data_IF_452968419080
#
_entry.id   IF_452968419080
#
_cell.length_a   1.000
_cell.length_b   1.000
_cell.length_c   1.000
_cell.angle_alpha   90.00
_cell.angle_beta   90.00
_cell.angle_gamma   90.00
#
_symmetry.space_group_name_H-M   'P 1'
#
loop_
_entity.id
_entity.type
_entity.pdbx_description
1 polymer ?
#
# COMPACT_ATOMS: atom_id res chain seq x y z
N UNK A 1 12.42 16.74 -16.62
CA UNK A 1 12.14 17.10 -15.30
C UNK A 1 10.49 16.61 -14.91
N UNK A 2 9.89 17.91 -15.03
CA UNK A 2 7.90 18.10 -14.95
C UNK A 2 7.90 16.08 -14.96
N UNK A 3 8.05 15.52 -16.37
CA UNK A 3 7.66 14.42 -16.30
C UNK A 3 7.73 13.12 -15.14
N UNK A 4 8.70 13.27 -14.75
CA UNK A 4 9.26 12.24 -13.58
C UNK A 4 8.00 12.90 -12.31
N UNK A 5 8.23 14.18 -11.61
CA UNK A 5 7.71 14.49 -10.89
C UNK A 5 6.07 14.31 -11.15
N UNK A 6 5.31 14.55 -12.21
CA UNK A 6 4.10 13.94 -12.50
C UNK A 6 3.86 12.04 -12.70
N UNK A 7 4.64 11.58 -12.84
CA UNK A 7 4.72 10.16 -12.73
C UNK A 7 5.13 9.55 -11.36
N UNK A 8 5.73 10.86 -10.62
CA UNK A 8 5.72 9.70 -9.11
C UNK A 8 4.52 10.41 -8.39
N UNK A 9 3.89 11.62 -8.69
CA UNK A 9 2.88 11.93 -8.15
C UNK A 9 1.52 11.20 -8.35
N UNK A 10 1.66 10.59 -9.90
CA UNK A 10 0.41 9.56 -10.58
C UNK A 10 0.60 8.69 -9.24
N UNK A 11 1.87 7.84 -9.37
CA UNK A 11 1.57 6.57 -8.59
C UNK A 11 1.66 6.94 -7.06
N UNK A 12 1.40 7.51 -6.28
CA UNK A 12 1.24 7.55 -5.06
C UNK A 12 -0.06 8.07 -5.01
N UNK A 13 -0.82 8.81 -6.12
CA UNK A 13 -2.28 8.69 -6.07
C UNK A 13 -2.97 7.26 -5.90
N UNK A 14 -2.36 6.72 -7.32
CA UNK A 14 -2.68 5.35 -7.68
C UNK A 14 -2.69 4.50 -5.89
N UNK A 15 -1.46 4.42 -5.73
CA UNK A 15 -1.12 3.31 -4.54
C UNK A 15 -2.03 4.26 -3.08
N UNK A 16 -2.00 5.39 -2.88
CA UNK A 16 -2.77 5.59 -2.07
C UNK A 16 -4.50 5.31 -1.87
N UNK A 17 -4.89 5.20 -3.59
CA UNK A 17 -6.09 5.07 -3.55
C UNK A 17 -6.53 3.47 -3.60
N UNK A 18 -5.70 2.82 -3.99
CA UNK A 18 -5.99 1.36 -3.41
C UNK A 18 -5.55 0.93 -2.17
N UNK A 19 -4.57 1.31 -1.60
CA UNK A 19 -4.85 1.23 -0.46
C UNK A 19 -6.29 1.58 0.66
N UNK A 20 -6.75 2.78 0.41
CA UNK A 20 -8.30 3.81 0.71
C UNK A 20 -8.84 2.64 0.39
N UNK A 21 -8.95 2.11 -0.88
CA UNK A 21 -10.27 0.94 -1.08
C UNK A 21 -9.92 -0.42 -0.65
N UNK A 22 -8.98 -0.70 -0.64
CA UNK A 22 -8.87 -2.15 0.18
C UNK A 22 -9.21 -1.89 2.12
N UNK A 23 -9.09 -0.66 2.42
CA UNK A 23 -9.33 -0.96 3.87
C UNK A 23 -10.79 -0.54 3.91
N UNK A 24 -11.54 0.43 2.67
CA UNK A 24 -13.03 0.36 2.53
C UNK A 24 -13.45 -0.65 2.33
N UNK A 25 -12.59 -2.13 1.64
CA UNK A 25 -13.94 -3.02 1.01
C UNK A 25 -13.60 -4.20 2.35
N UNK A 26 -12.96 -3.79 3.43
CA UNK A 26 -12.83 -4.97 4.50
C UNK A 26 -13.42 -3.49 6.04
N UNK A 27 -13.56 -3.13 6.02
CA UNK A 27 -14.21 -2.14 7.18
C UNK A 27 -15.84 -1.58 6.92
N UNK A 28 -16.14 -1.66 5.51
CA UNK A 28 -17.16 -0.62 5.02
C UNK A 28 -17.01 0.72 5.27
N UNK A 29 -15.83 1.64 5.30
CA UNK A 29 -15.71 3.06 5.63
C UNK A 29 -16.84 4.33 4.79
N UNK A 30 -17.07 4.93 4.89
CA UNK A 30 -17.52 5.92 4.34
C UNK A 30 -16.52 6.62 2.69
N UNK A 31 -17.24 6.59 1.92
CA UNK A 31 -16.44 7.24 1.04
C UNK A 31 -15.41 8.49 1.21
N UNK A 32 -16.09 9.24 2.12
CA UNK A 32 -15.45 10.42 1.90
C UNK A 32 -13.75 10.09 2.97
N UNK A 33 -13.62 8.70 3.29
CA UNK A 33 -12.56 8.84 3.92
C UNK A 33 -11.70 8.27 3.18
N UNK A 34 -12.05 7.95 1.87
CA UNK A 34 -10.86 7.91 0.73
C UNK A 34 -9.55 8.66 0.87
N UNK A 35 -10.09 9.92 0.70
CA UNK A 35 -8.56 10.89 0.63
C UNK A 35 -8.00 10.64 1.41
N UNK A 36 -8.23 10.76 2.50
CA UNK A 36 -7.10 10.74 4.28
C UNK A 36 -7.15 9.71 3.97
N UNK A 37 -7.42 8.28 3.65
CA UNK A 37 -6.96 7.10 3.60
C UNK A 37 -5.83 7.26 3.04
N UNK A 38 -5.96 7.39 1.73
CA UNK A 38 -4.95 7.50 0.69
C UNK A 38 -3.89 8.30 1.52
N UNK A 39 -3.85 9.69 1.99
CA UNK A 39 -2.97 10.62 2.28
C UNK A 39 -2.17 9.90 3.59
N UNK A 40 -2.58 9.28 4.26
CA UNK A 40 -2.42 8.52 5.60
C UNK A 40 -1.07 7.37 5.05
N UNK A 41 -1.50 6.70 3.96
CA UNK A 41 -0.64 5.54 2.98
C UNK A 41 0.12 6.31 2.79
N UNK A 42 0.05 7.31 1.95
CA UNK A 42 1.55 8.12 1.49
C UNK A 42 2.53 8.54 2.36
N UNK A 43 1.78 9.12 3.68
CA UNK A 43 2.50 9.76 4.84
C UNK A 43 3.42 8.72 5.46
N UNK A 44 2.93 7.28 5.63
CA UNK A 44 3.40 6.08 5.96
C UNK A 44 4.45 5.96 5.37
N UNK A 45 4.99 6.14 4.33
CA UNK A 45 5.72 5.47 3.29
C UNK A 45 6.88 6.50 3.60
N UNK A 46 6.59 7.54 3.32
CA UNK A 46 7.27 8.65 3.82
C UNK A 46 8.19 8.69 4.93
N UNK A 47 7.21 8.66 5.96
CA UNK A 47 7.95 7.60 7.61
C UNK A 47 9.07 6.29 7.53
N UNK A 48 8.53 5.85 6.59
CA UNK A 48 9.19 4.53 6.34
C UNK A 48 10.57 4.88 5.54
N UNK A 49 10.37 5.40 4.44
CA UNK A 49 11.60 6.05 3.61
C UNK A 49 12.51 6.54 4.66
N UNK A 50 12.43 7.65 5.08
CA UNK A 50 12.92 8.47 6.47
C UNK A 50 13.90 7.69 7.78
N UNK A 51 13.10 6.41 7.68
CA UNK A 51 13.59 5.62 8.91
C UNK A 51 14.65 4.68 8.21
N UNK A 52 15.67 5.17 8.61
CA UNK A 52 17.48 3.56 8.80
C UNK A 52 17.20 3.00 9.26
N UNK A 53 16.02 2.29 10.09
CA UNK A 53 16.29 1.17 10.81
C UNK A 53 15.36 0.05 10.74
N UNK A 54 14.40 -0.20 9.31
CA UNK A 54 14.05 -0.83 9.32
C UNK A 54 14.48 -1.43 7.56
N UNK A 55 14.76 -2.17 7.13
CA UNK A 55 15.18 -2.44 5.96
C UNK A 55 13.64 -2.41 5.05
N UNK A 56 13.67 -1.80 3.98
CA UNK A 56 11.75 -1.83 3.10
C UNK A 56 11.11 -0.90 3.96
N UNK A 57 11.13 -0.28 4.90
CA UNK A 57 10.25 0.23 6.39
C UNK A 57 9.18 -0.87 6.52
N UNK A 58 9.94 -2.34 7.33
CA UNK A 58 9.27 -3.02 7.73
C UNK A 58 9.08 -2.89 8.87
N UNK A 59 7.61 -2.71 9.43
CA UNK A 59 7.36 -2.39 11.01
C UNK A 59 7.08 -1.08 10.92
N UNK A 60 7.95 0.02 11.03
CA UNK A 60 7.78 1.25 10.83
C UNK A 60 6.63 1.84 10.11
N UNK A 61 6.43 1.89 8.52
CA UNK A 61 5.98 2.48 7.87
C UNK A 61 4.50 1.86 8.23
N UNK A 62 4.09 0.43 8.32
CA UNK A 62 2.73 -0.51 8.76
C UNK A 62 2.32 -0.24 10.15
N UNK A 63 3.16 0.58 11.16
CA UNK A 63 2.93 0.90 12.29
C UNK A 63 2.39 2.44 12.11
N UNK A 64 3.37 3.33 11.44
CA UNK A 64 2.46 4.73 11.15
C UNK A 64 1.34 4.86 10.51
N UNK A 65 0.87 3.28 9.44
CA UNK A 65 -0.22 3.64 8.62
C UNK A 65 -1.24 2.97 9.99
N UNK A 66 -1.14 1.69 10.43
CA UNK A 66 -1.90 1.81 11.58
C UNK A 66 -1.91 2.33 12.80
N UNK A 67 -1.38 3.46 13.15
CA UNK A 67 -1.03 4.88 13.86
C UNK A 67 -1.99 5.48 13.56
N UNK A 68 -2.30 6.12 11.96
CA UNK A 68 -2.57 7.26 11.27
C UNK A 68 -3.90 7.00 11.98
N UNK A 69 -4.06 5.72 10.90
CA UNK A 69 -5.40 5.32 10.48
C UNK A 69 -6.61 4.87 11.98
N UNK A 70 -5.47 4.34 13.30
CA UNK A 70 -6.00 3.91 14.54
C UNK A 70 -6.37 5.19 15.08
N UNK A 71 -6.68 6.40 14.79
CA UNK A 71 -6.98 7.64 15.63
C UNK A 71 -8.43 7.50 15.00
N UNK A 72 -9.18 6.74 14.05
CA UNK A 72 -10.06 7.10 13.94
C UNK A 72 -11.38 5.69 13.89
N UNK A 73 -10.58 4.37 14.07
CA UNK A 73 -11.61 2.95 13.71
C UNK A 73 -11.11 1.91 14.68
N UNK A 74 -10.21 2.66 15.66
CA UNK A 74 -9.05 1.84 17.23
C UNK A 74 -7.93 1.23 16.54
N UNK A 75 -7.27 1.21 17.59
CA UNK A 75 -5.45 1.04 17.19
C UNK A 75 -5.71 -0.46 16.65
N UNK A 76 -6.66 -1.81 17.75
CA UNK A 76 -6.08 -2.94 17.33
C UNK A 76 -6.82 -2.80 15.73
N UNK A 77 -7.95 -2.65 15.41
CA UNK A 77 -8.55 -2.82 14.24
C UNK A 77 -7.31 -2.38 13.11
N UNK A 78 -6.89 -1.16 13.27
CA UNK A 78 -6.41 -0.15 12.13
C UNK A 78 -4.98 -1.20 12.23
N UNK A 79 -4.14 -1.84 13.07
CA UNK A 79 -3.10 -2.86 12.63
C UNK A 79 -3.33 -3.80 12.09
N UNK A 80 -4.48 -4.79 12.37
CA UNK A 80 -5.03 -5.76 11.63
C UNK A 80 -5.03 -5.27 10.08
N UNK A 81 -5.47 -4.20 9.46
CA UNK A 81 -5.90 -4.02 8.28
C UNK A 81 -4.41 -3.55 7.95
N UNK A 82 -3.59 -3.00 8.28
CA UNK A 82 -2.36 -2.36 7.97
C UNK A 82 -1.23 -4.09 7.44
N UNK A 83 -1.85 -4.84 8.48
CA UNK A 83 -1.01 -6.35 8.19
C UNK A 83 -1.54 -6.51 6.75
N UNK A 84 -2.86 -6.73 6.64
CA UNK A 84 -3.93 -7.12 5.92
C UNK A 84 -3.42 -6.75 4.51
N UNK A 85 -3.61 -5.15 4.86
CA UNK A 85 -2.91 -4.38 3.18
C UNK A 85 -1.31 -5.01 2.52
N UNK A 86 -0.89 -4.80 3.23
CA UNK A 86 0.71 -5.79 3.40
C UNK A 86 0.72 -6.94 2.80
N UNK A 87 -0.65 -7.64 3.01
CA UNK A 87 -0.70 -9.32 2.68
C UNK A 87 -1.29 -9.09 1.47
N UNK A 88 -1.71 -8.48 1.08
CA UNK A 88 -2.76 -7.80 0.02
C UNK A 88 -1.48 -7.63 -1.17
N UNK A 89 -1.25 -6.73 -0.90
CA UNK A 89 0.18 -6.25 -1.95
C UNK A 89 1.18 -7.45 -2.07
N UNK A 90 1.99 -8.06 -0.85
CA UNK A 90 2.93 -8.87 -1.16
C UNK A 90 2.00 -10.22 -2.39
N UNK A 91 0.99 -10.52 -2.05
CA UNK A 91 0.38 -11.79 -2.61
C UNK A 91 0.15 -10.92 -4.44
N UNK A 92 -0.41 -9.89 -4.58
CA UNK A 92 -0.40 -9.25 -5.78
C UNK A 92 1.32 -9.03 -6.45
N UNK A 93 2.22 -8.94 -6.05
CA UNK A 93 3.24 -9.08 -6.58
C UNK A 93 4.07 -10.12 -7.23
N UNK A 94 3.17 -11.46 -5.80
CA UNK A 94 3.58 -12.13 -6.25
C UNK A 94 2.68 -13.12 -7.44
N UNK A 95 1.87 -13.04 -7.69
CA UNK A 95 0.21 -12.99 -8.61
C UNK A 95 1.15 -12.20 -9.69
N UNK A 96 1.50 -11.02 -9.93
CA UNK A 96 2.16 -10.48 -11.50
C UNK A 96 3.63 -11.25 -11.46
N UNK A 97 4.09 -11.74 -10.56
CA UNK A 97 5.51 -12.43 -10.64
C UNK A 97 5.44 -13.70 -11.38
N UNK A 98 4.94 -14.74 -10.52
CA UNK A 98 4.39 -16.18 -10.80
C UNK A 98 3.90 -15.71 -12.59
N UNK A 99 2.72 -15.08 -12.97
CA UNK A 99 1.89 -14.80 -13.84
C UNK A 99 2.56 -14.76 -14.89
N UNK A 100 3.54 -13.61 -14.68
CA UNK A 100 4.44 -13.36 -15.91
C UNK A 100 5.45 -14.16 -16.14
N UNK A 101 6.14 -15.00 -14.96
CA UNK A 101 6.96 -16.13 -15.88
C UNK A 101 6.42 -16.79 -16.61
N UNK A 102 4.87 -17.22 -16.03
CA UNK A 102 4.21 -18.45 -16.73
C UNK A 102 3.82 -18.01 -18.53
N UNK A 103 3.51 -16.79 -18.38
CA UNK A 103 3.44 -15.87 -19.72
C UNK A 103 4.79 -16.33 -20.90
N UNK A 104 5.45 -15.91 -20.16
CA UNK A 104 7.03 -15.81 -20.42
C UNK A 104 7.64 -17.19 -21.15
N UNK A 105 7.29 -18.16 -20.30
CA UNK A 105 7.87 -19.28 -20.42
C UNK A 105 7.01 -20.18 -21.16
N UNK A 106 5.93 -19.96 -21.97
CA UNK A 106 4.85 -20.18 -22.73
C UNK A 106 5.76 -20.05 -24.20
N UNK A 107 6.53 -18.73 -24.49
CA UNK A 107 6.59 -18.11 -25.55
C UNK A 107 8.44 -19.11 -25.82
N UNK A 108 8.83 -20.15 -24.71
CA UNK A 108 10.22 -20.57 -25.00
C UNK A 108 9.75 -22.11 -25.60
N UNK A 109 9.00 -22.60 -25.99
CA UNK A 109 8.33 -23.55 -26.41
C UNK A 109 8.88 -23.83 -28.05
N UNK A 110 10.12 -24.70 -28.34
CA UNK A 110 10.09 -25.16 -29.82
C UNK A 110 9.03 -25.54 -30.45
#
# INVERSE_FOLDING_TARGET
MAGIWAFLLLSWLIFGTAAALFVRGVLATPWGMIPQLASDYALSWVVGMISMIAPAGMGIRDGMFGLLVGQRIGIGTAMTVAVGLRLWLTLTELAWTFGGLWFLGRGKRP
#
